data_IF_967092894091
#
_entry.id   IF_967092894091
#
_cell.length_a   1.000
_cell.length_b   1.000
_cell.length_c   1.000
_cell.angle_alpha   90.00
_cell.angle_beta   90.00
_cell.angle_gamma   90.00
#
_symmetry.space_group_name_H-M   'P 1'
#
loop_
_entity.id
_entity.type
_entity.pdbx_description
1 polymer ?
#
# COMPACT_ATOMS: atom_id res chain seq x y z
N UNK A 1 -23.03 -39.36 76.83
CA UNK A 1 -24.47 -39.02 77.69
C UNK A 1 -25.28 -38.15 76.59
N UNK A 2 -26.04 -38.23 75.74
CA UNK A 2 -27.17 -37.27 75.08
C UNK A 2 -25.82 -36.86 73.72
N UNK A 3 -26.90 -36.63 72.31
CA UNK A 3 -28.36 -37.17 72.03
C UNK A 3 -28.34 -36.64 70.25
N UNK A 4 -29.51 -37.63 70.09
CA UNK A 4 -30.45 -37.31 68.60
C UNK A 4 -29.35 -37.28 67.78
N UNK A 5 -29.41 -37.95 66.51
CA UNK A 5 -30.84 -37.50 65.41
C UNK A 5 -30.88 -38.89 64.30
N UNK A 6 -32.30 -39.00 63.82
CA UNK A 6 -32.67 -39.36 62.94
C UNK A 6 -31.78 -39.13 61.57
N UNK A 7 -32.13 -39.43 60.53
CA UNK A 7 -32.90 -40.75 59.71
C UNK A 7 -32.27 -41.11 58.42
N UNK A 8 -33.63 -42.02 57.79
CA UNK A 8 -32.88 -42.71 56.46
C UNK A 8 -32.66 -42.21 55.51
N UNK A 9 -32.02 -42.99 54.30
CA UNK A 9 -31.96 -42.63 53.00
C UNK A 9 -31.60 -41.83 52.48
N UNK A 10 -30.63 -41.43 51.32
CA UNK A 10 -30.61 -41.51 49.97
C UNK A 10 -29.99 -42.16 48.93
N UNK A 11 -30.10 -42.81 47.95
CA UNK A 11 -29.83 -43.94 47.06
C UNK A 11 -29.40 -42.77 45.97
N UNK A 12 -28.77 -43.24 44.92
CA UNK A 12 -27.71 -42.71 43.75
C UNK A 12 -29.05 -42.55 42.71
N UNK A 13 -28.48 -41.12 41.86
CA UNK A 13 -28.51 -41.31 41.02
C UNK A 13 -27.62 -40.18 39.98
N UNK A 14 -26.30 -40.61 39.21
CA UNK A 14 -25.78 -39.77 38.37
C UNK A 14 -26.51 -39.56 37.09
N UNK A 15 -26.60 -38.11 37.06
CA UNK A 15 -26.60 -37.69 35.32
C UNK A 15 -25.77 -36.37 35.20
N UNK A 16 -24.97 -36.56 34.61
CA UNK A 16 -23.77 -35.33 33.74
C UNK A 16 -24.25 -34.28 33.07
N UNK A 17 -23.93 -32.70 33.90
CA UNK A 17 -24.04 -31.63 33.02
C UNK A 17 -22.77 -31.45 32.34
N UNK A 18 -23.07 -31.89 31.35
CA UNK A 18 -22.24 -31.10 29.58
C UNK A 18 -23.20 -29.35 29.78
N UNK A 19 -21.92 -28.23 29.56
CA UNK A 19 -22.27 -27.13 29.07
C UNK A 19 -22.68 -27.12 27.80
N UNK A 20 -23.69 -26.44 27.27
CA UNK A 20 -24.36 -25.90 26.35
C UNK A 20 -23.35 -25.66 25.39
N UNK A 21 -22.67 -25.60 24.87
CA UNK A 21 -22.22 -24.91 23.51
C UNK A 21 -22.78 -24.28 22.35
N UNK A 22 -23.57 -23.51 22.49
CA UNK A 22 -24.14 -22.92 21.68
C UNK A 22 -23.31 -21.80 20.30
N UNK A 23 -23.22 -22.65 19.14
CA UNK A 23 -22.43 -21.94 17.97
C UNK A 23 -23.03 -20.59 18.24
N UNK A 24 -22.41 -19.33 18.33
CA UNK A 24 -22.39 -18.39 18.01
C UNK A 24 -23.17 -17.88 16.73
N UNK A 25 -23.83 -17.83 16.45
CA UNK A 25 -24.71 -17.83 15.39
C UNK A 25 -24.35 -16.04 15.14
N UNK A 26 -23.81 -16.14 13.91
CA UNK A 26 -23.48 -14.54 13.38
C UNK A 26 -24.49 -13.64 13.17
N UNK A 27 -24.29 -12.52 13.96
CA UNK A 27 -25.39 -11.60 13.96
C UNK A 27 -26.20 -11.43 12.49
N UNK A 28 -27.32 -11.17 12.16
CA UNK A 28 -27.78 -10.62 10.75
C UNK A 28 -27.00 -9.50 10.05
N UNK A 29 -26.39 -8.85 10.46
CA UNK A 29 -25.05 -7.78 9.93
C UNK A 29 -23.85 -8.33 9.53
N UNK A 30 -23.67 -9.67 10.61
CA UNK A 30 -22.01 -10.13 10.16
C UNK A 30 -22.65 -11.12 8.85
N UNK A 31 -23.81 -11.79 8.96
CA UNK A 31 -23.97 -12.90 7.91
C UNK A 31 -24.64 -11.82 6.47
N UNK A 32 -24.79 -10.65 6.30
CA UNK A 32 -25.02 -9.85 4.99
C UNK A 32 -23.78 -9.54 4.70
N UNK A 33 -22.66 -8.88 5.76
CA UNK A 33 -21.38 -8.43 5.54
C UNK A 33 -20.80 -9.58 4.68
N UNK A 34 -20.84 -10.81 5.26
CA UNK A 34 -20.13 -11.86 4.83
C UNK A 34 -20.75 -12.18 3.05
N UNK A 35 -21.75 -12.35 3.13
CA UNK A 35 -21.90 -12.62 1.96
C UNK A 35 -22.13 -11.87 1.02
N UNK A 36 -21.83 -10.57 1.07
CA UNK A 36 -21.49 -9.49 0.47
C UNK A 36 -20.21 -9.17 -0.35
N UNK A 37 -19.15 -9.93 0.86
CA UNK A 37 -17.71 -10.33 0.33
C UNK A 37 -17.55 -11.36 -0.50
N UNK A 38 -18.23 -12.65 -0.08
CA UNK A 38 -18.38 -13.67 -1.48
C UNK A 38 -19.03 -13.33 -2.47
N UNK A 39 -19.73 -12.74 -2.79
CA UNK A 39 -20.15 -12.28 -3.47
C UNK A 39 -19.76 -11.25 -4.70
N UNK A 40 -18.88 -10.35 -3.85
CA UNK A 40 -17.74 -9.71 -4.54
C UNK A 40 -16.59 -10.77 -5.04
N UNK A 41 -16.27 -11.38 -4.27
CA UNK A 41 -14.55 -12.05 -4.36
C UNK A 41 -15.19 -13.22 -5.68
N UNK A 42 -16.36 -13.45 -5.86
CA UNK A 42 -17.20 -14.14 -6.84
C UNK A 42 -16.85 -13.56 -8.28
N UNK A 43 -17.63 -12.53 -8.27
CA UNK A 43 -17.53 -11.38 -9.24
C UNK A 43 -16.44 -10.97 -9.96
N UNK A 44 -15.32 -10.79 -8.82
CA UNK A 44 -13.80 -10.59 -9.08
C UNK A 44 -12.97 -11.84 -9.88
N UNK A 45 -13.82 -12.73 -9.28
CA UNK A 45 -12.53 -14.14 -9.79
C UNK A 45 -13.48 -14.69 -11.26
N UNK A 46 -14.82 -14.22 -11.08
CA UNK A 46 -15.40 -14.19 -12.63
C UNK A 46 -14.40 -13.28 -13.75
N UNK A 47 -14.33 -12.01 -13.31
CA UNK A 47 -14.33 -10.99 -14.74
C UNK A 47 -12.82 -11.07 -14.62
N UNK A 48 -11.89 -11.58 -13.88
CA UNK A 48 -10.53 -12.13 -13.79
C UNK A 48 -10.53 -13.60 -14.72
N UNK A 49 -11.41 -14.53 -14.95
CA UNK A 49 -11.71 -15.59 -15.48
C UNK A 49 -12.15 -15.44 -16.84
N UNK A 50 -12.78 -14.82 -16.86
CA UNK A 50 -13.33 -14.08 -18.32
C UNK A 50 -12.20 -13.19 -19.54
N UNK A 51 -11.53 -11.93 -18.33
CA UNK A 51 -10.24 -11.38 -19.00
C UNK A 51 -9.15 -12.66 -19.50
N UNK A 52 -8.49 -13.65 -18.72
CA UNK A 52 -8.05 -14.80 -19.10
C UNK A 52 -8.45 -15.51 -20.27
N UNK A 53 -9.95 -15.76 -20.48
CA UNK A 53 -9.95 -16.53 -21.81
C UNK A 53 -10.22 -15.73 -23.03
N UNK A 54 -10.30 -13.98 -22.78
CA UNK A 54 -10.41 -13.64 -23.73
C UNK A 54 -9.43 -13.04 -24.65
N UNK A 55 -8.32 -12.72 -23.18
CA UNK A 55 -6.44 -13.10 -23.84
C UNK A 55 -6.01 -13.78 -24.50
N UNK A 56 -6.68 -15.53 -24.40
CA UNK A 56 -6.18 -16.72 -24.42
C UNK A 56 -6.85 -16.80 -26.31
N UNK A 57 -8.20 -16.51 -26.34
CA UNK A 57 -8.82 -16.40 -27.48
C UNK A 57 -7.60 -15.06 -28.96
N UNK A 58 -7.61 -14.56 -28.00
CA UNK A 58 -6.89 -13.32 -28.83
C UNK A 58 -5.51 -14.02 -29.03
N UNK A 59 -4.92 -14.67 -28.19
CA UNK A 59 -3.28 -15.11 -28.57
C UNK A 59 -3.57 -16.27 -29.44
N UNK A 60 -4.41 -17.03 -29.40
CA UNK A 60 -4.48 -18.07 -30.53
C UNK A 60 -5.48 -17.67 -31.92
N UNK A 61 -5.92 -16.26 -32.27
CA UNK A 61 -5.99 -16.01 -32.93
C UNK A 61 -4.84 -15.25 -33.96
N UNK A 62 -3.53 -14.29 -32.99
CA UNK A 62 -2.18 -14.24 -33.30
C UNK A 62 -1.70 -15.05 -34.00
N UNK A 63 -1.58 -16.30 -33.37
CA UNK A 63 -1.01 -17.69 -33.47
C UNK A 63 -1.37 -18.19 -34.78
N UNK A 64 -2.73 -18.49 -35.17
CA UNK A 64 -3.37 -18.64 -36.43
C UNK A 64 -2.58 -17.79 -37.82
N UNK A 65 -3.14 -16.21 -37.53
CA UNK A 65 -2.86 -15.57 -38.68
C UNK A 65 -1.49 -15.49 -38.78
N UNK A 66 -0.31 -15.72 -38.28
CA UNK A 66 0.80 -15.76 -38.03
C UNK A 66 1.42 -16.80 -38.65
N UNK A 67 0.81 -17.99 -38.08
CA UNK A 67 0.95 -19.49 -39.21
C UNK A 67 0.42 -19.32 -40.78
N UNK A 68 -0.80 -18.61 -41.31
CA UNK A 68 -1.33 -18.44 -42.22
C UNK A 68 -0.52 -17.27 -43.13
N UNK A 69 0.21 -16.33 -42.33
CA UNK A 69 1.28 -15.29 -43.26
C UNK A 69 2.40 -16.43 -43.49
N UNK A 70 3.09 -17.24 -42.44
CA UNK A 70 4.45 -18.05 -43.00
C UNK A 70 3.89 -18.89 -43.84
N UNK A 71 2.58 -19.12 -44.00
CA UNK A 71 1.92 -20.26 -45.30
C UNK A 71 1.93 -19.48 -47.13
N UNK A 72 1.58 -18.26 -46.47
CA UNK A 72 1.21 -17.74 -47.35
C UNK A 72 2.44 -17.13 -48.25
N UNK A 73 4.20 -17.27 -47.95
CA UNK A 73 5.89 -16.96 -48.25
C UNK A 73 5.48 -17.75 -49.60
N UNK A 74 6.17 -17.04 -50.69
CA UNK A 74 6.27 -17.73 -51.70
C UNK A 74 7.71 -18.55 -52.10
N UNK A 75 8.81 -18.42 -50.91
CA UNK A 75 9.68 -19.04 -50.73
C UNK A 75 9.92 -19.19 -49.68
N UNK A 76 10.72 -20.10 -49.50
CA UNK A 76 11.21 -20.76 -47.70
C UNK A 76 12.55 -19.97 -47.63
N UNK A 77 13.06 -19.11 -48.35
CA UNK A 77 13.59 -18.09 -48.14
C UNK A 77 12.96 -16.72 -47.29
N UNK A 78 11.91 -16.56 -47.83
CA UNK A 78 11.21 -15.64 -47.26
C UNK A 78 10.64 -15.80 -46.24
N UNK A 79 10.43 -17.19 -45.90
CA UNK A 79 9.77 -17.70 -44.57
C UNK A 79 10.80 -17.34 -43.54
N UNK A 80 12.03 -17.80 -44.23
CA UNK A 80 12.91 -17.42 -42.70
C UNK A 80 13.66 -15.79 -42.50
N UNK A 81 13.98 -14.91 -43.41
CA UNK A 81 13.82 -13.43 -43.22
C UNK A 81 12.57 -13.09 -42.69
N UNK A 82 11.43 -13.64 -42.46
CA UNK A 82 10.28 -12.82 -41.88
C UNK A 82 10.12 -13.39 -40.32
N UNK A 83 10.69 -14.96 -40.29
CA UNK A 83 10.56 -15.74 -38.70
C UNK A 83 11.74 -14.58 -38.21
N UNK A 84 13.16 -14.31 -38.83
CA UNK A 84 14.26 -13.55 -37.97
C UNK A 84 13.89 -11.97 -38.18
N UNK A 85 13.32 -11.57 -38.97
CA UNK A 85 12.93 -10.17 -38.49
C UNK A 85 12.29 -10.27 -37.08
N UNK A 86 11.27 -10.68 -37.19
CA UNK A 86 10.08 -11.18 -36.14
C UNK A 86 11.39 -11.18 -35.22
N UNK A 87 12.15 -12.05 -34.76
CA UNK A 87 12.53 -12.42 -33.65
C UNK A 87 13.80 -11.01 -33.32
N UNK A 88 14.25 -10.12 -34.27
CA UNK A 88 15.28 -9.01 -34.08
C UNK A 88 14.09 -8.00 -33.54
N UNK A 89 12.62 -7.87 -34.00
CA UNK A 89 12.15 -6.71 -33.24
C UNK A 89 11.68 -7.24 -31.85
N UNK A 90 11.80 -8.50 -31.87
CA UNK A 90 11.35 -9.14 -29.92
C UNK A 90 12.61 -8.89 -29.90
N UNK A 91 14.11 -8.65 -29.66
CA UNK A 91 15.22 -9.00 -29.43
C UNK A 91 15.32 -7.14 -28.90
N UNK A 92 14.88 -6.46 -29.37
CA UNK A 92 15.13 -5.08 -29.66
C UNK A 92 13.99 -4.66 -29.10
N UNK A 93 13.41 -4.67 -28.72
CA UNK A 93 11.83 -4.60 -27.82
C UNK A 93 11.88 -4.91 -26.35
N UNK A 94 12.58 -5.87 -26.15
CA UNK A 94 13.13 -6.73 -24.89
C UNK A 94 14.50 -5.84 -24.39
N UNK A 95 15.36 -5.34 -25.32
CA UNK A 95 16.63 -4.26 -25.20
C UNK A 95 16.36 -3.38 -24.30
N UNK A 96 15.45 -2.08 -25.16
CA UNK A 96 14.76 -0.88 -25.36
C UNK A 96 14.04 -1.15 -23.64
N UNK A 97 13.36 -2.21 -23.09
CA UNK A 97 12.74 -2.31 -21.76
C UNK A 97 13.53 -3.03 -20.69
N UNK A 98 14.44 -3.13 -21.24
CA UNK A 98 15.63 -3.33 -20.22
C UNK A 98 16.28 -2.61 -19.85
N UNK A 99 16.75 -1.34 -20.72
CA UNK A 99 17.55 -0.49 -20.64
C UNK A 99 16.83 0.68 -19.83
N UNK A 100 15.44 1.00 -20.51
CA UNK A 100 14.22 2.38 -19.29
C UNK A 100 14.42 1.92 -18.33
N UNK A 101 14.13 0.06 -17.70
CA UNK A 101 14.13 -0.17 -16.72
C UNK A 101 15.44 -0.16 -15.90
N UNK A 102 16.38 -0.37 -16.01
CA UNK A 102 17.58 -0.15 -15.90
C UNK A 102 18.14 1.61 -15.34
N UNK A 103 17.59 2.63 -16.49
CA UNK A 103 17.80 3.93 -16.49
C UNK A 103 16.90 4.21 -15.71
N UNK A 104 15.70 3.65 -14.74
CA UNK A 104 14.56 4.06 -13.73
C UNK A 104 15.17 3.61 -12.64
N UNK A 105 15.87 2.42 -12.82
CA UNK A 105 16.79 2.05 -11.59
C UNK A 105 17.66 2.70 -10.87
N UNK A 106 18.61 3.25 -11.63
CA UNK A 106 19.82 3.81 -11.64
C UNK A 106 19.45 5.02 -11.21
N UNK A 107 18.33 5.90 -11.13
CA UNK A 107 17.58 7.44 -11.20
C UNK A 107 17.02 7.35 -9.67
N UNK A 108 16.36 6.23 -9.43
CA UNK A 108 16.18 5.53 -7.76
C UNK A 108 17.97 5.14 -7.00
N UNK A 109 18.50 4.85 -7.34
CA UNK A 109 19.54 4.45 -6.34
C UNK A 109 20.92 5.72 -6.52
N UNK A 110 20.61 6.77 -7.16
CA UNK A 110 21.33 8.19 -7.18
C UNK A 110 20.51 9.22 -6.53
N UNK A 111 19.08 8.61 -6.56
CA UNK A 111 18.27 9.71 -5.39
C UNK A 111 18.46 8.98 -3.57
N UNK A 112 18.83 7.58 -3.62
CA UNK A 112 19.28 7.37 -2.51
C UNK A 112 19.86 8.36 -2.15
N UNK A 113 21.36 8.38 -2.73
CA UNK A 113 22.67 9.15 -2.01
C UNK A 113 22.32 10.70 -2.05
N UNK A 114 21.59 11.55 -3.36
CA UNK A 114 21.37 12.64 -3.38
C UNK A 114 20.53 13.38 -3.55
N UNK A 115 18.86 12.55 -3.97
CA UNK A 115 17.75 13.56 -3.40
C UNK A 115 17.62 13.50 -2.46
N UNK A 116 15.72 14.63 -2.71
CA UNK A 116 15.02 14.87 -1.58
C UNK A 116 14.91 13.29 -0.47
N UNK A 117 15.05 13.55 0.64
CA UNK A 117 14.59 12.87 1.51
C UNK A 117 13.15 13.08 2.33
N UNK A 118 12.35 12.02 1.66
CA UNK A 118 11.28 12.39 2.09
C UNK A 118 10.86 11.18 3.13
N UNK A 119 10.12 11.33 3.87
CA UNK A 119 9.99 10.03 4.91
C UNK A 119 8.42 10.23 5.36
N UNK A 120 7.52 8.89 4.85
CA UNK A 120 6.10 8.44 5.46
C UNK A 120 6.38 7.68 6.95
N UNK A 121 5.53 8.68 7.71
CA UNK A 121 5.51 8.46 8.81
C UNK A 121 3.86 7.44 9.36
N UNK A 122 4.29 6.15 9.45
CA UNK A 122 3.22 5.13 9.97
C UNK A 122 2.80 4.60 10.98
N UNK A 123 3.47 5.70 11.77
CA UNK A 123 2.86 5.16 13.81
C UNK A 123 1.43 5.59 13.45
N UNK A 124 0.60 6.19 12.81
CA UNK A 124 -0.58 5.88 13.32
C UNK A 124 -1.79 4.88 13.26
N UNK A 125 -1.18 4.23 12.58
CA UNK A 125 -2.14 2.58 12.20
C UNK A 125 -3.44 2.41 13.14
N UNK A 126 -2.87 2.76 14.51
CA UNK A 126 -3.64 2.29 15.12
C UNK A 126 -5.14 3.80 15.68
N UNK A 127 -4.86 4.43 14.59
CA UNK A 127 -6.43 5.57 14.56
C UNK A 127 -6.69 5.48 13.20
N UNK A 128 -6.68 4.30 12.95
CA UNK A 128 -7.22 3.97 11.44
C UNK A 128 -8.39 2.91 11.40
N UNK A 129 -9.15 2.48 10.51
CA UNK A 129 -9.68 1.07 10.26
C UNK A 129 -9.06 0.45 9.20
N UNK A 130 -9.57 -0.85 8.82
CA UNK A 130 -8.59 -1.28 8.41
C UNK A 130 -9.01 -1.06 6.95
N UNK A 131 -9.96 -0.51 6.21
CA UNK A 131 -10.51 0.44 4.98
C UNK A 131 -9.52 1.82 4.69
N UNK A 132 -8.97 2.66 5.69
CA UNK A 132 -7.97 3.58 5.92
C UNK A 132 -7.07 2.88 5.62
N UNK A 133 -6.44 2.34 6.30
CA UNK A 133 -5.11 1.70 6.34
C UNK A 133 -5.09 0.87 4.76
N UNK A 134 -5.58 0.46 3.97
CA UNK A 134 -5.80 -0.33 2.99
C UNK A 134 -5.88 0.99 2.06
N UNK A 135 -6.39 2.13 1.83
CA UNK A 135 -6.63 3.17 1.57
C UNK A 135 -4.90 3.81 1.38
N UNK A 136 -4.37 4.04 2.65
CA UNK A 136 -2.88 4.11 3.22
C UNK A 136 -2.37 3.41 2.25
N UNK A 137 -2.05 2.08 1.98
CA UNK A 137 -1.20 1.56 1.73
C UNK A 137 -1.48 1.74 0.19
N UNK A 138 -2.72 2.00 -0.33
CA UNK A 138 -2.73 2.27 -2.03
C UNK A 138 -2.42 3.75 -2.69
N UNK A 139 -2.34 4.73 -1.15
CA UNK A 139 -1.34 6.23 -1.76
C UNK A 139 0.06 5.62 -1.92
N UNK A 140 0.48 4.64 -0.66
CA UNK A 140 2.36 4.66 -0.78
C UNK A 140 2.50 3.99 -2.20
N UNK A 141 1.53 2.88 -2.71
CA UNK A 141 2.03 2.29 -3.88
C UNK A 141 2.00 3.55 -4.78
N UNK A 142 1.17 4.37 -5.34
CA UNK A 142 1.07 5.58 -5.79
C UNK A 142 2.51 6.59 -5.75
N UNK A 143 2.81 7.12 -4.61
CA UNK A 143 3.36 7.78 -4.18
C UNK A 143 5.48 7.06 -4.32
N UNK A 144 5.40 5.58 -4.57
CA UNK A 144 6.05 4.72 -4.99
C UNK A 144 6.24 5.15 -6.61
N UNK A 145 5.22 4.70 -7.11
CA UNK A 145 4.81 4.35 -8.68
C UNK A 145 5.09 5.61 -9.18
N UNK A 146 4.84 7.11 -8.70
CA UNK A 146 4.84 8.43 -9.22
C UNK A 146 6.15 8.76 -9.17
N UNK A 147 6.85 8.64 -7.84
CA UNK A 147 8.46 8.72 -8.17
C UNK A 147 9.41 8.02 -8.96
N UNK A 148 8.91 6.85 -9.30
CA UNK A 148 9.70 6.01 -9.97
C UNK A 148 10.17 6.85 -11.14
N UNK A 149 8.47 7.51 -11.89
CA UNK A 149 8.46 8.04 -12.79
C UNK A 149 9.29 9.40 -13.36
N UNK A 150 9.54 10.28 -12.00
CA UNK A 150 10.09 11.57 -12.17
C UNK A 150 11.56 11.34 -13.04
N UNK A 151 11.70 12.78 -13.27
CA UNK A 151 12.94 12.56 -14.22
C UNK A 151 13.82 12.55 -12.44
N UNK A 152 13.91 13.75 -12.05
CA UNK A 152 14.84 13.87 -10.54
C UNK A 152 13.39 12.65 -9.67
N UNK A 153 13.82 11.42 -9.11
CA UNK A 153 13.13 11.27 -7.71
C UNK A 153 14.04 11.41 -6.65
N UNK A 154 12.56 11.44 -5.30
CA UNK A 154 13.03 11.73 -4.12
C UNK A 154 13.91 9.99 -3.36
N UNK A 155 14.82 10.30 -2.25
CA UNK A 155 14.74 9.34 -1.40
C UNK A 155 13.57 9.22 -0.40
N UNK A 156 12.81 7.96 -1.02
CA UNK A 156 11.56 7.70 -0.02
C UNK A 156 11.93 6.83 1.39
N UNK A 157 11.57 6.65 2.58
CA UNK A 157 11.16 6.17 3.94
C UNK A 157 10.63 5.78 3.93
N UNK A 158 10.16 4.54 4.79
CA UNK A 158 8.71 4.40 5.39
C UNK A 158 9.48 4.22 6.53
N UNK A 159 8.69 4.28 7.40
CA UNK A 159 8.89 4.73 9.11
C UNK A 159 8.02 4.22 9.95
N UNK A 160 8.24 3.44 11.26
CA UNK A 160 6.70 2.77 11.66
C UNK A 160 6.52 1.77 11.01
N UNK A 161 6.74 1.36 10.25
CA UNK A 161 6.54 -0.27 9.77
C UNK A 161 6.24 -1.06 11.13
N UNK A 162 5.27 -1.28 11.78
CA UNK A 162 5.09 -2.32 12.61
C UNK A 162 3.26 -2.89 12.70
N UNK A 163 2.72 -3.60 13.02
CA UNK A 163 1.58 -4.77 13.14
C UNK A 163 0.86 -4.86 11.96
N UNK A 164 -0.07 -4.21 12.14
CA UNK A 164 -0.93 -4.53 10.94
C UNK A 164 -0.95 -3.63 9.14
N UNK A 165 0.23 -2.23 10.06
CA UNK A 165 0.63 -1.21 8.52
C UNK A 165 2.09 -2.39 7.81
N UNK A 166 2.86 -2.81 8.55
CA UNK A 166 3.48 -4.19 8.12
C UNK A 166 2.58 -5.20 7.09
N UNK A 167 2.09 -5.92 7.92
CA UNK A 167 1.70 -6.99 7.11
C UNK A 167 0.93 -6.64 5.93
N UNK A 168 0.34 -5.59 5.89
CA UNK A 168 -0.35 -5.32 4.39
C UNK A 168 0.85 -4.93 3.70
N UNK A 169 1.85 -4.18 3.88
CA UNK A 169 3.06 -3.91 3.08
C UNK A 169 3.24 -4.79 2.23
N UNK A 170 4.13 -6.08 3.55
CA UNK A 170 4.69 -7.11 2.95
C UNK A 170 3.94 -7.69 1.91
N UNK A 171 2.67 -7.92 2.04
CA UNK A 171 1.59 -8.64 0.92
C UNK A 171 1.64 -8.17 -0.51
N UNK A 172 2.62 -6.85 -0.84
CA UNK A 172 2.58 -6.24 -1.85
C UNK A 172 3.51 -6.82 -2.59
N UNK A 173 2.92 -6.70 -4.02
CA UNK A 173 3.92 -7.97 -5.05
C UNK A 173 5.10 -7.04 -5.54
N UNK A 174 6.76 -7.27 -4.51
CA UNK A 174 7.58 -6.98 -5.60
C UNK A 174 8.06 -6.12 -4.31
N UNK A 175 7.18 -5.34 -2.97
CA UNK A 175 7.57 -4.22 -2.42
C UNK A 175 9.27 -4.71 -1.48
N UNK A 176 9.86 -5.71 -1.37
CA UNK A 176 10.82 -6.39 -1.00
C UNK A 176 11.87 -5.82 -2.19
N UNK A 177 11.81 -5.93 -3.69
CA UNK A 177 12.71 -4.93 -4.12
C UNK A 177 12.30 -3.60 -4.59
N UNK A 178 11.36 -2.43 -3.80
CA UNK A 178 11.53 -1.30 -4.40
C UNK A 178 12.86 -0.95 -3.16
N UNK A 179 12.72 0.23 -3.78
CA UNK A 179 14.57 0.97 -3.80
C UNK A 179 13.73 2.22 -3.00
N UNK A 180 13.48 1.66 -1.66
CA UNK A 180 13.58 2.85 -0.66
C UNK A 180 13.80 2.20 1.18
N UNK A 181 13.81 2.88 1.86
CA UNK A 181 14.41 2.52 3.45
C UNK A 181 12.61 2.52 3.80
N UNK A 182 12.88 1.37 4.56
CA UNK A 182 11.84 0.77 5.23
C UNK A 182 12.14 0.21 6.90
N UNK A 183 11.88 1.30 7.89
CA UNK A 183 12.36 1.22 9.57
C UNK A 183 10.87 0.94 9.96
N UNK A 184 11.52 -0.18 10.63
CA UNK A 184 10.26 -0.75 12.26
C UNK A 184 9.69 0.59 12.90
N UNK A 185 11.29 0.97 13.20
CA UNK A 185 11.34 2.14 14.50
C UNK A 185 10.66 3.31 13.80
N UNK A 186 10.68 4.45 14.40
CA UNK A 186 9.96 5.70 14.43
C UNK A 186 11.09 6.91 13.50
N UNK A 187 10.39 7.61 12.74
CA UNK A 187 11.38 8.37 12.28
C UNK A 187 12.60 9.26 13.04
N UNK A 188 12.30 9.46 14.08
CA UNK A 188 13.04 10.35 14.94
C UNK A 188 14.13 9.23 15.62
N UNK A 189 13.76 7.61 15.84
CA UNK A 189 15.12 6.91 16.73
C UNK A 189 15.42 6.77 15.02
N UNK A 190 15.50 6.78 14.13
CA UNK A 190 15.85 5.60 12.74
C UNK A 190 16.68 7.08 12.29
N UNK A 191 16.67 8.72 12.71
CA UNK A 191 17.19 9.97 11.73
C UNK A 191 17.55 10.20 13.08
N UNK A 192 17.86 9.59 14.45
CA UNK A 192 18.09 10.48 15.30
C UNK A 192 19.71 11.83 14.98
N UNK A 193 20.40 11.04 14.61
CA UNK A 193 21.81 11.92 14.16
C UNK A 193 21.81 13.10 13.09
N UNK A 194 20.25 12.93 12.25
CA UNK A 194 19.78 14.31 11.81
C UNK A 194 18.61 14.95 11.77
N UNK A 195 18.42 14.96 13.21
CA UNK A 195 17.21 15.45 13.97
C UNK A 195 16.95 16.86 13.92
N UNK A 196 18.45 17.88 13.67
CA UNK A 196 18.22 19.12 13.53
C UNK A 196 17.45 19.38 11.82
N UNK A 197 17.70 18.59 11.21
CA UNK A 197 17.20 18.54 9.65
C UNK A 197 15.51 18.14 9.11
N UNK A 198 15.21 17.24 10.50
CA UNK A 198 13.56 16.93 10.24
C UNK A 198 13.07 18.12 10.19
N UNK A 199 12.04 18.01 9.45
CA UNK A 199 10.79 19.01 9.20
C UNK A 199 9.90 18.06 8.93
N UNK A 200 8.65 18.22 9.79
CA UNK A 200 7.67 17.59 9.64
C UNK A 200 6.34 19.03 8.59
N UNK A 201 6.19 17.98 7.59
CA UNK A 201 4.69 18.80 6.65
C UNK A 201 3.49 18.68 7.57
N UNK A 202 2.81 19.94 7.63
CA UNK A 202 2.10 19.78 8.38
C UNK A 202 0.56 20.80 8.10
N UNK A 203 -0.76 20.69 7.89
CA UNK A 203 -1.10 21.73 7.30
C UNK A 203 -1.72 22.85 8.44
N UNK A 204 -1.58 22.06 9.75
CA UNK A 204 -1.43 23.53 11.52
C UNK A 204 -0.51 24.09 11.21
N UNK A 205 0.68 24.31 10.45
CA UNK A 205 1.67 25.38 10.40
C UNK A 205 1.88 26.28 10.45
N UNK A 206 2.06 27.31 10.86
CA UNK A 206 2.59 28.76 10.49
C UNK A 206 3.34 28.95 9.66
N UNK A 207 4.52 28.13 9.06
CA UNK A 207 5.80 28.21 8.13
C UNK A 207 5.15 27.83 6.80
N UNK A 208 5.28 28.67 5.69
CA UNK A 208 4.90 28.18 4.60
C UNK A 208 6.21 27.14 4.30
N UNK A 209 6.65 26.33 3.27
CA UNK A 209 7.65 25.58 2.86
C UNK A 209 7.78 26.38 1.58
N UNK A 210 8.48 27.40 1.23
CA UNK A 210 8.34 28.06 0.28
C UNK A 210 9.62 27.04 -1.16
N UNK A 211 10.78 26.82 -0.68
CA UNK A 211 11.78 25.93 -1.42
C UNK A 211 12.04 24.56 -0.61
N UNK A 212 12.38 23.80 -1.24
CA UNK A 212 12.65 22.37 -0.96
C UNK A 212 14.37 22.46 -0.71
N UNK A 213 15.13 22.00 0.40
CA UNK A 213 16.04 21.52 0.64
C UNK A 213 17.01 20.65 0.63
N UNK A 214 17.68 20.06 0.05
CA UNK A 214 18.32 18.63 -0.05
C UNK A 214 18.68 18.31 0.92
N UNK A 215 19.30 18.89 1.66
CA UNK A 215 19.87 18.53 3.40
C UNK A 215 18.57 18.69 4.39
N UNK A 216 17.52 18.60 4.16
CA UNK A 216 16.40 18.90 5.17
C UNK A 216 16.13 17.21 5.05
N UNK A 217 14.79 16.89 5.76
CA UNK A 217 14.27 15.60 5.62
C UNK A 217 12.91 15.88 5.91
N UNK A 218 11.95 15.94 4.93
CA UNK A 218 10.51 16.15 5.17
C UNK A 218 9.78 15.14 5.45
N UNK A 219 9.19 14.80 6.55
CA UNK A 219 8.15 14.00 7.24
C UNK A 219 6.62 14.17 7.08
N UNK A 220 6.08 13.44 5.98
CA UNK A 220 4.99 13.33 5.94
C UNK A 220 4.19 12.32 6.75
N UNK A 221 2.94 12.97 7.19
CA UNK A 221 2.27 11.38 7.84
C UNK A 221 1.35 10.98 7.30
N UNK A 222 1.42 9.57 7.22
CA UNK A 222 0.94 8.68 7.21
C UNK A 222 -0.30 8.24 7.47
N UNK A 223 -1.61 9.08 7.46
CA UNK A 223 -2.98 9.03 7.93
C UNK A 223 -3.81 8.96 7.03
N UNK A 224 -5.03 8.33 7.00
CA UNK A 224 -6.29 8.41 6.11
C UNK A 224 -7.44 8.46 7.34
N UNK A 225 -7.56 10.36 7.89
CA UNK A 225 -8.35 10.34 8.80
C UNK A 225 -9.62 11.53 8.38
N UNK A 226 -9.26 11.80 7.20
CA UNK A 226 -10.37 13.01 6.54
C UNK A 226 -10.50 14.40 7.94
N UNK A 227 -9.12 14.45 8.17
CA UNK A 227 -8.81 15.53 9.14
C UNK A 227 -9.62 14.96 10.39
N UNK A 228 -10.08 14.30 10.94
CA UNK A 228 -10.99 14.11 12.26
C UNK A 228 -9.71 14.53 13.04
N UNK A 229 -8.61 14.26 13.06
CA UNK A 229 -7.23 14.44 13.82
C UNK A 229 -6.71 15.45 13.83
N UNK A 230 -7.36 16.87 13.64
CA UNK A 230 -6.79 18.16 13.54
C UNK A 230 -5.80 18.37 14.41
N UNK A 231 -4.45 18.70 14.21
CA UNK A 231 -3.00 19.31 15.27
C UNK A 231 -2.49 17.68 15.66
N UNK A 232 -3.11 16.63 14.98
CA UNK A 232 -2.14 15.40 15.81
C UNK A 232 -0.55 15.75 15.03
N UNK A 233 -0.46 15.63 13.89
CA UNK A 233 0.89 15.38 13.66
C UNK A 233 1.71 17.11 13.83
N UNK A 234 1.29 18.00 14.38
CA UNK A 234 1.85 19.05 14.55
C UNK A 234 2.48 19.46 16.01
N UNK A 235 1.38 18.54 16.79
CA UNK A 235 1.82 18.28 18.13
C UNK A 235 2.45 16.96 18.42
N UNK A 236 2.92 16.17 17.83
CA UNK A 236 3.83 15.04 17.37
C UNK A 236 5.18 15.72 17.60
N UNK A 237 5.37 16.83 16.32
CA UNK A 237 7.05 17.29 15.84
C UNK A 237 7.41 18.44 17.11
N UNK A 238 6.13 19.47 18.03
CA UNK A 238 6.50 19.88 18.57
C UNK A 238 6.34 19.07 19.95
N UNK A 239 6.10 18.53 20.34
CA UNK A 239 6.42 17.30 21.88
C UNK A 239 8.30 17.00 21.40
N UNK A 240 8.41 16.51 20.37
CA UNK A 240 9.69 15.96 19.90
C UNK A 240 10.81 16.82 19.48
N UNK A 241 10.38 18.34 19.47
CA UNK A 241 10.87 19.60 19.00
C UNK A 241 11.46 19.75 17.80
N UNK A 242 11.10 19.42 17.25
CA UNK A 242 11.53 19.05 15.27
C UNK A 242 10.74 20.40 14.78
N UNK A 243 11.31 20.88 13.56
CA UNK A 243 11.06 21.86 12.76
C UNK A 243 9.13 21.49 12.52
N UNK A 244 8.52 22.60 11.94
CA UNK A 244 6.88 21.99 11.19
C UNK A 244 7.40 23.09 9.76
N UNK A 245 6.45 22.70 8.64
CA UNK A 245 6.37 23.60 7.67
C UNK A 245 4.88 23.24 7.39
N UNK A 246 4.02 24.04 6.42
CA UNK A 246 2.90 23.48 5.53
C UNK A 246 3.13 23.75 4.33
N UNK A 247 2.92 22.82 3.41
CA UNK A 247 2.95 23.58 1.99
C UNK A 247 2.29 24.62 1.51
N UNK A 248 3.14 25.34 0.25
CA UNK A 248 2.19 26.25 0.06
C UNK A 248 1.14 26.52 -0.96
N UNK A 249 -0.33 25.81 -0.96
CA UNK A 249 -0.83 24.88 -1.52
C UNK A 249 -2.16 26.18 -1.86
N UNK A 250 -2.31 26.60 -0.97
CA UNK A 250 -3.90 28.24 -0.71
C UNK A 250 -2.79 29.30 -2.11
N UNK A 251 -2.04 29.30 -2.53
CA UNK A 251 -0.72 30.64 -3.21
C UNK A 251 -1.39 30.15 -5.09
N UNK A 252 -1.55 28.52 -4.76
CA UNK A 252 -1.84 28.06 -6.10
C UNK A 252 -3.01 26.98 -6.37
N UNK A 253 -3.76 26.47 -5.57
CA UNK A 253 -4.91 26.35 -5.53
C UNK A 253 -6.40 26.48 -5.40
N UNK A 254 -6.67 26.91 -6.99
CA UNK A 254 -8.11 27.00 -6.78
C UNK A 254 -9.03 25.50 -7.05
N UNK A 255 -9.50 25.81 -5.44
CA UNK A 255 -10.23 24.86 -5.03
C UNK A 255 -11.11 24.39 -5.82
N UNK A 256 -11.81 23.69 -6.89
CA UNK A 256 -13.37 23.02 -6.91
C UNK A 256 -13.73 22.51 -6.39
N UNK A 257 -14.26 22.66 -4.78
CA UNK A 257 -14.78 21.79 -3.45
C UNK A 257 -14.70 20.40 -3.34
N UNK A 258 -13.79 20.51 -2.34
CA UNK A 258 -14.49 20.27 -0.72
C UNK A 258 -14.20 21.16 0.41
N UNK A 259 -14.76 21.82 1.07
CA UNK A 259 -14.55 22.27 1.99
C UNK A 259 -13.95 22.00 3.38
N UNK A 260 -13.23 21.92 3.77
CA UNK A 260 -12.52 21.87 5.03
C UNK A 260 -13.03 23.06 5.73
N UNK A 261 -13.78 23.25 6.43
CA UNK A 261 -14.18 24.26 7.29
C UNK A 261 -13.97 24.60 8.68
N UNK A 262 -12.69 25.67 8.39
CA UNK A 262 -12.20 26.03 9.65
C UNK A 262 -13.22 26.93 10.22
N UNK A 263 -13.36 26.45 11.27
CA UNK A 263 -14.56 27.46 11.95
C UNK A 263 -12.88 27.93 13.17
N UNK A 264 -13.30 29.55 13.30
CA UNK A 264 -12.27 30.33 14.00
C UNK A 264 -12.80 29.78 15.47
#
# INVERSE_FOLDING_TARGET
MEGEKETKQNGQNTLENQPDSQPTTLSKNAKKKLLKQQKWEAKKAEKKAQTKEQKKKEGERKRKEWEEKLSSCASEEERLKLIESRRELRKERMGKRAEEKEEKTQRLRKAKEFGLNIVIDLEFADLMTDSEIHSLVQQIIYCYAVNRRCASPGHLWLTGCSGEMENQLQRLSGFDRWIIEKESQSYIEALQDQKENLVYLTADSETALDELDLKKIYIVGGLVDRNRWKGLTMKKANEQGIQTAKLPISSYLKMSSSQCRYSL
#
